data_IF_278595465928
#
_entry.id   IF_278595465928
#
_cell.length_a   1.000
_cell.length_b   1.000
_cell.length_c   1.000
_cell.angle_alpha   90.00
_cell.angle_beta   90.00
_cell.angle_gamma   90.00
#
_symmetry.space_group_name_H-M   'P 1'
#
loop_
_entity.id
_entity.type
_entity.pdbx_description
1 polymer ?
#
# COMPACT_ATOMS: atom_id res chain seq x y z
N UNK A 1 -21.29 0.13 -12.18
CA UNK A 1 -21.27 0.94 -12.97
C UNK A 1 -20.41 2.20 -12.26
N UNK A 2 -21.36 2.70 -11.60
CA UNK A 2 -20.86 4.03 -10.96
C UNK A 2 -19.50 3.64 -10.26
N UNK A 3 -19.37 2.88 -9.16
CA UNK A 3 -18.51 2.36 -8.79
C UNK A 3 -17.40 2.52 -9.63
N UNK A 4 -17.21 1.27 -10.60
CA UNK A 4 -16.03 0.70 -11.41
C UNK A 4 -15.39 2.36 -12.32
N UNK A 5 -15.87 2.92 -12.53
CA UNK A 5 -16.15 4.31 -12.94
C UNK A 5 -15.49 5.34 -12.14
N UNK A 6 -16.14 5.56 -10.87
CA UNK A 6 -15.16 6.13 -10.02
C UNK A 6 -13.42 5.50 -9.41
N UNK A 7 -14.10 4.13 -9.77
CA UNK A 7 -12.45 3.28 -9.03
C UNK A 7 -11.07 3.57 -10.22
N UNK A 8 -11.88 3.58 -11.77
CA UNK A 8 -10.91 4.12 -12.94
C UNK A 8 -10.41 5.81 -12.74
N UNK A 9 -11.19 6.43 -12.25
CA UNK A 9 -10.77 8.16 -12.06
C UNK A 9 -9.61 8.14 -10.80
N UNK A 10 -9.96 7.01 -9.80
CA UNK A 10 -9.20 7.13 -8.86
C UNK A 10 -7.84 6.48 -9.36
N UNK A 11 -8.00 5.38 -10.05
CA UNK A 11 -6.52 4.94 -10.63
C UNK A 11 -6.02 5.80 -11.47
N UNK A 12 -6.40 6.44 -12.56
CA UNK A 12 -6.15 7.60 -13.19
C UNK A 12 -5.11 8.85 -12.29
N UNK A 13 -5.77 9.03 -11.43
CA UNK A 13 -5.50 10.21 -10.47
C UNK A 13 -4.13 9.77 -9.62
N UNK A 14 -4.21 8.41 -9.21
CA UNK A 14 -3.28 7.94 -8.93
C UNK A 14 -1.87 7.34 -9.67
N UNK A 15 -2.24 7.40 -10.80
CA UNK A 15 -1.27 7.08 -11.74
C UNK A 15 -0.51 8.73 -11.97
N UNK A 16 -0.94 9.74 -12.03
CA UNK A 16 -0.77 11.01 -12.35
C UNK A 16 0.33 11.55 -11.16
N UNK A 17 -0.82 11.19 -9.85
CA UNK A 17 0.20 11.89 -8.78
C UNK A 17 1.66 11.19 -8.69
N UNK A 18 1.76 9.74 -8.54
CA UNK A 18 2.95 8.55 -8.63
C UNK A 18 4.10 9.20 -9.87
N UNK A 19 3.27 9.55 -10.84
CA UNK A 19 4.40 9.98 -12.20
C UNK A 19 5.24 11.22 -11.48
N UNK A 20 4.09 12.26 -11.21
CA UNK A 20 4.68 13.85 -10.82
C UNK A 20 5.29 14.26 -9.67
N UNK A 21 5.26 13.46 -8.33
CA UNK A 21 5.45 13.10 -6.92
C UNK A 21 6.83 12.72 -7.58
N UNK A 22 7.29 11.64 -7.74
CA UNK A 22 8.24 10.58 -7.84
C UNK A 22 9.33 11.46 -8.93
N UNK A 23 10.15 12.12 -8.38
CA UNK A 23 11.51 12.59 -9.03
C UNK A 23 13.14 11.65 -9.38
N UNK A 24 12.33 10.61 -8.48
CA UNK A 24 13.62 8.97 -8.75
C UNK A 24 12.75 8.10 -8.66
N UNK A 25 12.88 7.85 -10.26
CA UNK A 25 12.06 6.27 -10.88
C UNK A 25 12.77 5.08 -10.35
N UNK A 26 13.02 4.79 -9.32
CA UNK A 26 13.71 3.39 -9.31
C UNK A 26 13.97 2.81 -8.18
N UNK A 27 13.34 2.89 -6.97
CA UNK A 27 12.69 2.38 -5.99
C UNK A 27 11.77 1.07 -5.65
N UNK A 28 11.97 0.24 -5.18
CA UNK A 28 10.99 -0.73 -5.80
C UNK A 28 9.58 -0.21 -5.11
N UNK A 29 9.71 0.41 -4.32
CA UNK A 29 7.58 0.93 -3.83
C UNK A 29 7.56 1.38 -5.25
N UNK A 30 8.22 2.59 -6.00
CA UNK A 30 7.50 3.16 -6.99
C UNK A 30 7.22 2.32 -8.05
N UNK A 31 8.28 0.95 -8.55
CA UNK A 31 7.71 -0.04 -9.31
C UNK A 31 6.21 -1.13 -8.45
N UNK A 32 5.81 -0.92 -7.90
CA UNK A 32 5.04 -1.34 -6.78
C UNK A 32 3.86 -0.87 -7.12
N UNK A 33 3.93 0.41 -6.49
CA UNK A 33 2.36 1.28 -6.62
C UNK A 33 2.24 1.12 -8.29
N UNK A 34 3.00 1.61 -9.23
CA UNK A 34 2.78 1.39 -10.81
C UNK A 34 2.11 0.32 -10.86
N UNK A 35 2.78 -0.76 -10.47
CA UNK A 35 2.29 -2.24 -11.15
C UNK A 35 1.10 -2.55 -10.07
N UNK A 36 0.40 -2.33 -9.19
CA UNK A 36 -0.62 -2.57 -8.68
C UNK A 36 -1.70 -1.02 -9.09
N UNK A 37 -1.44 -0.36 -9.65
CA UNK A 37 -2.35 0.66 -10.50
C UNK A 37 -2.37 0.15 -11.72
N UNK A 38 -1.39 -0.07 -12.51
CA UNK A 38 -1.78 -1.07 -14.08
C UNK A 38 -3.06 -1.64 -14.02
N UNK A 39 -2.33 -2.88 -12.68
CA UNK A 39 -3.01 -4.30 -12.27
C UNK A 39 -4.76 -3.59 -12.12
N UNK A 40 -4.97 -2.99 -11.28
CA UNK A 40 -6.02 -2.00 -10.78
C UNK A 40 -6.55 -1.63 -12.39
N UNK A 41 -6.52 -1.14 -13.12
CA UNK A 41 -6.82 -0.16 -14.43
C UNK A 41 -7.14 -0.94 -15.48
N UNK A 42 -6.64 -2.81 -15.33
CA UNK A 42 -6.38 -3.77 -15.77
C UNK A 42 -7.90 -4.58 -15.68
N UNK A 43 -8.14 -4.37 -14.40
CA UNK A 43 -9.23 -5.48 -13.67
C UNK A 43 -10.54 -4.55 -13.77
N UNK A 44 -10.37 -3.06 -13.69
CA UNK A 44 -11.65 -2.09 -13.75
C UNK A 44 -11.97 -2.15 -15.28
N UNK A 45 -11.14 -2.66 -16.35
CA UNK A 45 -11.67 -2.12 -17.55
C UNK A 45 -12.27 -4.10 -17.86
N UNK A 46 -11.47 -5.37 -17.39
CA UNK A 46 -11.99 -5.94 -17.11
C UNK A 46 -13.82 -5.71 -16.78
N UNK A 47 -14.05 -5.56 -15.26
CA UNK A 47 -15.33 -5.75 -15.41
C UNK A 47 -15.98 -4.61 -15.94
N UNK A 48 -15.35 -3.79 -16.69
CA UNK A 48 -17.13 -3.12 -17.77
C UNK A 48 -17.06 -4.18 -18.88
N UNK A 49 -15.92 -4.87 -19.29
CA UNK A 49 -16.01 -5.77 -20.60
C UNK A 49 -17.07 -6.75 -20.12
N UNK A 50 -16.72 -7.33 -19.02
CA UNK A 50 -18.03 -8.52 -18.26
C UNK A 50 -19.27 -7.83 -17.74
N UNK A 51 -19.05 -6.88 -17.46
CA UNK A 51 -20.97 -6.16 -17.50
C UNK A 51 -21.30 -5.73 -18.69
N UNK A 52 -20.86 -4.82 -19.37
CA UNK A 52 -21.22 -4.24 -20.51
C UNK A 52 -21.48 -5.32 -22.39
N UNK A 53 -20.12 -5.47 -22.35
CA UNK A 53 -19.59 -5.88 -24.13
C UNK A 53 -19.72 -7.39 -24.21
N UNK A 54 -19.71 -8.31 -23.56
CA UNK A 54 -19.38 -9.95 -23.82
C UNK A 54 -19.78 -10.47 -22.61
N UNK A 55 -20.83 -11.18 -21.96
CA UNK A 55 -20.97 -11.99 -21.86
C UNK A 55 -20.39 -13.19 -22.54
N UNK A 56 -20.99 -13.03 -24.07
CA UNK A 56 -20.95 -14.34 -24.75
C UNK A 56 -20.07 -14.42 -26.35
N UNK A 57 -19.67 -12.91 -26.17
CA UNK A 57 -19.29 -12.71 -27.85
C UNK A 57 -17.36 -12.71 -27.80
N UNK A 58 -16.66 -12.48 -27.16
CA UNK A 58 -15.27 -12.80 -27.40
C UNK A 58 -14.55 -13.36 -25.65
N UNK A 59 -14.93 -14.72 -24.89
CA UNK A 59 -14.57 -14.90 -23.97
C UNK A 59 -13.15 -14.52 -23.49
N UNK A 60 -11.99 -15.00 -24.64
CA UNK A 60 -10.30 -14.32 -24.32
C UNK A 60 -10.05 -12.85 -23.99
N UNK A 61 -10.66 -12.28 -24.62
CA UNK A 61 -10.35 -11.06 -24.19
C UNK A 61 -10.58 -10.21 -23.01
N UNK A 62 -12.18 -11.02 -22.24
CA UNK A 62 -12.00 -10.93 -21.00
C UNK A 62 -11.29 -11.36 -19.86
N UNK A 63 -11.30 -12.87 -20.37
CA UNK A 63 -10.15 -13.46 -19.75
C UNK A 63 -8.96 -12.52 -19.27
N UNK A 64 -8.24 -12.20 -20.88
CA UNK A 64 -6.65 -11.53 -20.91
C UNK A 64 -6.92 -10.27 -19.78
N UNK A 65 -8.11 -9.74 -19.79
CA UNK A 65 -7.83 -8.31 -18.72
C UNK A 65 -7.79 -9.09 -17.56
N UNK A 66 -9.00 -9.34 -17.13
CA UNK A 66 -8.91 -10.55 -15.78
C UNK A 66 -7.83 -11.08 -15.29
N UNK A 67 -7.06 -11.71 -15.81
CA UNK A 67 -5.66 -12.39 -15.29
C UNK A 67 -4.52 -11.48 -15.30
N UNK A 68 -4.43 -10.30 -15.84
CA UNK A 68 -3.85 -9.33 -16.39
C UNK A 68 -4.13 -7.80 -15.21
N UNK A 69 -4.87 -8.25 -15.14
CA UNK A 69 -5.85 -7.27 -13.57
C UNK A 69 -5.24 -8.06 -12.41
N UNK A 70 -5.85 -9.30 -11.63
CA UNK A 70 -6.41 -10.04 -10.91
C UNK A 70 -4.45 -10.48 -10.32
N UNK A 71 -4.46 -11.25 -11.21
CA UNK A 71 -2.81 -12.22 -10.85
C UNK A 71 -1.77 -11.28 -10.02
N UNK A 72 -1.41 -10.34 -11.14
CA UNK A 72 -0.28 -9.19 -10.78
C UNK A 72 -0.67 -8.11 -9.39
N UNK A 73 -2.01 -7.96 -9.41
CA UNK A 73 -2.91 -7.13 -8.08
C UNK A 73 -1.99 -7.24 -6.44
N UNK A 74 -2.26 -8.53 -6.25
CA UNK A 74 -2.25 -9.03 -5.04
C UNK A 74 -0.70 -8.69 -4.88
N UNK A 75 0.64 -9.41 -5.48
CA UNK A 75 1.37 -9.31 -5.00
C UNK A 75 2.29 -8.53 -4.81
N UNK A 76 1.53 -7.21 -6.05
CA UNK A 76 2.03 -5.72 -6.22
C UNK A 76 1.79 -4.96 -5.03
N UNK A 77 0.96 -4.76 -4.07
CA UNK A 77 0.12 -4.37 -3.05
C UNK A 77 0.86 -5.16 -2.08
N UNK A 78 0.91 -6.56 -1.87
CA UNK A 78 1.89 -6.54 -1.09
C UNK A 78 3.60 -6.30 -0.71
N UNK A 79 4.45 -6.21 -2.16
CA UNK A 79 5.00 -5.68 -2.50
C UNK A 79 5.32 -4.18 -1.58
N UNK A 80 4.30 -3.45 -2.12
CA UNK A 80 4.44 -1.75 -1.70
C UNK A 80 4.23 -1.99 -0.44
N UNK A 81 3.61 -2.95 0.55
CA UNK A 81 3.47 -3.09 2.36
C UNK A 81 4.63 -3.07 2.43
N UNK A 82 5.76 -4.15 1.96
CA UNK A 82 6.84 -4.85 2.16
C UNK A 82 7.82 -3.75 2.27
N UNK A 83 7.52 -2.69 1.01
CA UNK A 83 8.45 -1.59 0.59
C UNK A 83 8.62 -0.39 1.56
N UNK A 84 7.04 -0.11 2.00
CA UNK A 84 7.13 0.83 3.27
C UNK A 84 7.90 0.08 4.73
N UNK A 85 7.64 -1.36 4.97
CA UNK A 85 8.95 -1.79 5.97
C UNK A 85 9.79 -1.69 6.20
N UNK A 86 10.31 -1.96 4.92
CA UNK A 86 11.83 -1.72 4.58
C UNK A 86 12.19 -0.58 5.37
N UNK A 87 11.27 0.53 5.04
CA UNK A 87 11.99 2.22 4.82
C UNK A 87 11.89 2.21 6.34
N UNK A 88 11.38 1.73 7.08
CA UNK A 88 11.37 1.46 8.62
C UNK A 88 12.09 0.63 9.40
N UNK A 89 13.47 0.06 8.61
CA UNK A 89 14.58 -0.66 9.48
C UNK A 89 14.38 -1.50 9.67
N UNK A 90 12.86 -2.70 9.32
CA UNK A 90 13.16 -4.02 9.99
C UNK A 90 14.08 -4.92 9.82
N UNK A 91 13.76 -5.88 10.53
CA UNK A 91 15.36 -6.65 10.48
C UNK A 91 15.17 -7.97 9.75
N UNK A 92 16.26 -7.71 8.89
CA UNK A 92 16.48 -8.39 7.10
C UNK A 92 15.46 -10.01 7.47
N UNK A 93 15.51 -10.28 9.03
CA UNK A 93 15.16 -11.98 8.85
C UNK A 93 13.24 -11.61 8.80
N UNK A 94 12.78 -10.79 9.38
CA UNK A 94 11.42 -9.91 9.22
C UNK A 94 10.98 -10.06 7.95
N UNK A 95 11.91 -9.42 6.83
CA UNK A 95 11.75 -8.71 5.60
C UNK A 95 11.61 -10.07 4.59
N UNK A 96 12.39 -11.13 4.84
CA UNK A 96 12.67 -12.67 4.04
C UNK A 96 11.60 -12.79 4.42
N UNK A 97 10.99 -13.13 6.13
CA UNK A 97 9.52 -13.71 6.26
C UNK A 97 8.63 -13.45 5.34
N UNK A 98 8.31 -11.99 5.28
CA UNK A 98 7.48 -11.27 4.48
C UNK A 98 7.06 -11.68 2.89
N UNK A 99 8.10 -11.38 2.60
CA UNK A 99 8.45 -11.88 0.94
C UNK A 99 8.01 -13.74 1.01
N UNK A 100 8.57 -14.60 1.67
CA UNK A 100 8.53 -15.62 1.32
C UNK A 100 6.75 -16.01 1.93
N UNK A 101 6.15 -14.86 3.17
CA UNK A 101 4.66 -14.80 2.63
C UNK A 101 4.09 -14.83 1.93
N UNK A 102 4.21 -12.99 0.90
CA UNK A 102 3.89 -13.09 -0.37
C UNK A 102 3.58 -14.12 -1.46
N UNK A 103 5.12 -14.67 -1.64
CA UNK A 103 5.37 -15.23 -2.64
C UNK A 103 4.68 -16.81 -2.37
N UNK A 104 4.12 -17.36 -1.22
CA UNK A 104 3.28 -18.49 -0.88
C UNK A 104 1.56 -18.61 -0.84
N UNK A 105 1.44 -17.16 -0.76
CA UNK A 105 0.27 -17.10 -0.82
C UNK A 105 0.17 -16.90 -2.67
N UNK A 106 0.92 -16.07 -3.20
CA UNK A 106 0.13 -15.79 -4.49
C UNK A 106 0.44 -17.09 -5.10
N UNK A 107 1.30 -17.79 -4.71
CA UNK A 107 1.29 -19.38 -5.93
C UNK A 107 0.37 -20.15 -5.31
N UNK A 108 -0.37 -20.29 -4.40
CA UNK A 108 -1.20 -21.36 -3.54
C UNK A 108 -2.50 -20.90 -3.68
N UNK A 109 -2.84 -19.77 -3.59
CA UNK A 109 -4.13 -18.91 -3.22
C UNK A 109 -4.41 -18.55 -5.11
N UNK A 110 -3.45 -17.26 -5.23
CA UNK A 110 -4.01 -16.54 -6.61
C UNK A 110 -3.93 -16.92 -7.38
N UNK A 111 -2.97 -17.94 -7.61
CA UNK A 111 -3.00 -18.87 -8.87
C UNK A 111 -4.19 -19.95 -9.24
N UNK A 112 -4.75 -20.41 -8.36
CA UNK A 112 -5.68 -21.15 -8.02
C UNK A 112 -7.06 -20.58 -8.27
N UNK A 113 -7.18 -19.14 -7.96
CA UNK A 113 -8.33 -18.56 -8.21
C UNK A 113 -8.47 -17.91 -9.48
N UNK A 114 -7.11 -17.71 -10.34
CA UNK A 114 -7.17 -17.27 -11.08
C UNK A 114 -7.50 -18.60 -12.60
N UNK A 115 -7.08 -19.41 -11.72
CA UNK A 115 -7.54 -20.98 -13.02
C UNK A 115 -8.80 -21.15 -13.04
N UNK A 116 -9.38 -21.26 -11.63
CA UNK A 116 -10.94 -21.51 -11.31
C UNK A 116 -11.63 -20.37 -12.01
N UNK A 117 -11.51 -19.05 -12.38
CA UNK A 117 -12.15 -17.82 -12.77
C UNK A 117 -12.23 -18.28 -14.67
N UNK A 118 -10.78 -18.67 -15.23
CA UNK A 118 -10.84 -18.62 -16.83
C UNK A 118 -11.52 -19.97 -17.12
N UNK A 119 -11.39 -20.97 -15.41
CA UNK A 119 -12.42 -22.30 -15.99
C UNK A 119 -14.05 -21.81 -16.23
N UNK A 120 -14.23 -21.12 -15.34
CA UNK A 120 -16.29 -20.58 -15.08
C UNK A 120 -16.06 -19.87 -16.58
N UNK A 121 -15.09 -19.14 -17.30
CA UNK A 121 -15.35 -18.12 -18.44
C UNK A 121 -15.29 -19.44 -19.84
N UNK A 122 -14.49 -20.12 -19.57
CA UNK A 122 -14.55 -21.68 -20.93
C UNK A 122 -15.71 -22.69 -20.53
N UNK A 123 -16.55 -23.29 -19.40
CA UNK A 123 -16.94 -23.72 -19.63
C UNK A 123 -18.54 -22.96 -18.21
N UNK A 124 -18.93 -22.27 -18.99
CA UNK A 124 -20.32 -21.31 -18.37
C UNK A 124 -21.36 -22.11 -17.86
N UNK A 125 -21.44 -23.44 -18.63
CA UNK A 125 -22.77 -24.16 -18.37
C UNK A 125 -22.40 -25.20 -16.96
N UNK A 126 -21.13 -25.09 -16.23
CA UNK A 126 -20.81 -26.44 -15.46
C UNK A 126 -21.18 -25.48 -14.26
N UNK A 127 -22.05 -26.20 -13.44
CA UNK A 127 -22.14 -25.20 -12.11
C UNK A 127 -21.18 -26.10 -11.21
N UNK A 128 -20.75 -27.00 -11.49
CA UNK A 128 -19.56 -27.78 -10.70
C UNK A 128 -18.15 -26.36 -10.47
N UNK A 129 -18.18 -25.77 -12.11
CA UNK A 129 -17.08 -24.82 -11.89
C UNK A 129 -17.36 -23.71 -11.23
N UNK A 130 -18.79 -22.97 -11.27
CA UNK A 130 -19.15 -22.07 -10.62
C UNK A 130 -18.66 -22.37 -9.55
N UNK A 131 -19.70 -23.37 -8.55
CA UNK A 131 -19.08 -23.66 -7.43
C UNK A 131 -18.02 -23.72 -6.83
N UNK A 132 -16.71 -24.21 -7.53
CA UNK A 132 -15.34 -24.51 -7.57
C UNK A 132 -14.39 -23.03 -7.37
N UNK A 133 -15.12 -21.88 -8.10
CA UNK A 133 -15.20 -20.69 -8.62
C UNK A 133 -15.43 -19.60 -6.62
N UNK A 134 -16.61 -19.77 -6.73
CA UNK A 134 -17.33 -19.13 -5.77
C UNK A 134 -16.29 -19.86 -3.90
N UNK A 135 -15.96 -20.98 -4.16
CA UNK A 135 -15.68 -21.90 -2.82
C UNK A 135 -14.30 -21.24 -2.81
N UNK A 136 -13.43 -21.03 -4.15
CA UNK A 136 -11.98 -20.25 -4.32
C UNK A 136 -12.18 -18.93 -3.94
N UNK A 137 -13.18 -18.22 -4.33
CA UNK A 137 -12.66 -16.66 -4.38
C UNK A 137 -12.98 -16.28 -2.73
N UNK A 138 -14.10 -16.81 -1.73
CA UNK A 138 -13.58 -16.87 -0.66
C UNK A 138 -13.31 -17.26 0.14
N UNK A 139 -12.07 -18.42 -0.21
CA UNK A 139 -10.67 -18.50 0.51
C UNK A 139 -9.88 -18.03 0.43
N UNK A 140 -9.47 -17.23 -1.05
CA UNK A 140 -8.77 -16.43 -1.34
C UNK A 140 -9.16 -15.25 -0.17
N UNK A 141 -10.51 -14.62 -0.62
CA UNK A 141 -10.53 -13.11 0.20
C UNK A 141 -10.29 -13.40 2.01
N UNK A 142 -10.74 -14.23 2.70
CA UNK A 142 -10.27 -14.61 4.15
C UNK A 142 -8.53 -14.52 3.87
N UNK A 143 -8.07 -15.52 3.16
CA UNK A 143 -6.32 -15.43 3.28
C UNK A 143 -5.98 -14.38 3.19
N UNK A 144 -6.50 -13.51 1.78
CA UNK A 144 -6.00 -12.10 1.60
C UNK A 144 -5.63 -11.27 2.98
N UNK A 145 -7.27 -11.23 3.97
CA UNK A 145 -7.49 -10.53 4.65
C UNK A 145 -6.69 -10.42 5.95
N UNK A 146 -6.06 -12.10 6.10
CA UNK A 146 -5.78 -12.53 7.29
C UNK A 146 -4.32 -11.76 7.04
N UNK A 147 -3.65 -12.32 5.91
CA UNK A 147 -2.65 -11.52 5.26
C UNK A 147 -2.27 -10.51 5.37
N UNK A 148 -2.80 -9.52 4.69
CA UNK A 148 -2.83 -8.01 4.97
C UNK A 148 -2.95 -7.12 6.13
N UNK A 149 -3.83 -7.90 6.99
CA UNK A 149 -4.07 -7.31 8.38
C UNK A 149 -2.90 -7.85 8.95
N UNK A 150 -2.03 -9.02 8.92
CA UNK A 150 -0.66 -9.05 9.65
C UNK A 150 0.43 -8.58 9.22
N UNK A 151 0.54 -7.93 7.68
CA UNK A 151 0.94 -7.27 7.56
C UNK A 151 1.62 -5.56 7.70
N UNK A 152 -0.06 -4.75 7.91
CA UNK A 152 -0.85 -4.01 8.46
C UNK A 152 -0.20 -3.43 10.00
N UNK A 153 -0.47 -4.52 10.70
CA UNK A 153 -0.15 -4.95 12.23
C UNK A 153 1.59 -5.03 12.54
N UNK A 154 2.28 -5.64 11.74
CA UNK A 154 3.47 -5.90 12.02
C UNK A 154 4.28 -4.10 11.44
N UNK A 155 3.85 -4.15 10.59
CA UNK A 155 4.25 -2.39 10.27
C UNK A 155 3.83 -1.29 11.66
N UNK A 156 2.63 -1.68 11.83
CA UNK A 156 2.55 -0.81 13.02
C UNK A 156 3.33 -0.52 14.29
N UNK A 157 3.66 -2.15 14.62
CA UNK A 157 4.65 -2.40 15.66
C UNK A 157 6.30 -1.85 14.95
N UNK A 158 6.35 -1.65 14.21
CA UNK A 158 7.71 -1.21 13.45
C UNK A 158 7.43 0.71 14.23
N UNK A 159 6.85 0.88 13.37
CA UNK A 159 6.72 2.49 13.12
C UNK A 159 6.47 3.01 14.76
N UNK A 160 6.13 2.26 15.76
CA UNK A 160 5.22 2.32 17.21
C UNK A 160 6.90 2.35 17.73
N UNK A 161 8.03 1.07 17.48
CA UNK A 161 9.31 0.65 17.69
C UNK A 161 9.95 2.12 17.78
N UNK A 162 10.28 2.76 16.67
CA UNK A 162 11.00 3.93 16.04
C UNK A 162 10.16 5.18 16.84
N UNK A 163 8.99 5.22 16.68
CA UNK A 163 8.98 6.54 16.84
C UNK A 163 7.77 6.60 18.13
N UNK A 164 7.72 5.75 18.84
CA UNK A 164 6.91 5.65 20.24
C UNK A 164 7.68 6.69 21.63
N UNK A 165 8.93 6.39 21.65
CA UNK A 165 9.65 7.35 22.62
C UNK A 165 9.74 9.00 22.34
N UNK A 166 9.28 9.34 20.98
CA UNK A 166 9.36 10.54 20.54
C UNK A 166 8.36 11.50 20.61
N UNK A 167 7.97 12.29 21.30
CA UNK A 167 6.61 12.76 22.35
C UNK A 167 6.38 13.89 20.70
N UNK A 168 7.17 14.65 20.53
CA UNK A 168 6.43 15.38 18.86
C UNK A 168 5.70 14.35 17.54
N UNK A 169 6.78 12.92 17.86
CA UNK A 169 6.01 12.40 16.86
C UNK A 169 4.70 11.58 16.85
N UNK A 170 4.21 11.21 18.29
CA UNK A 170 2.53 10.90 18.90
C UNK A 170 1.69 11.25 17.94
N UNK A 171 1.54 12.57 17.17
CA UNK A 171 0.03 12.87 16.57
C UNK A 171 0.85 12.25 15.21
N UNK A 172 1.75 12.03 14.29
CA UNK A 172 1.87 11.17 13.12
C UNK A 172 2.13 9.99 13.12
N UNK A 173 2.49 9.36 14.63
CA UNK A 173 1.92 7.99 14.50
C UNK A 173 0.41 7.75 14.91
N UNK A 174 0.17 8.44 14.90
CA UNK A 174 -1.91 8.33 15.09
C UNK A 174 -2.42 8.62 13.83
N UNK A 175 -1.94 9.41 12.75
CA UNK A 175 -2.58 9.60 11.54
C UNK A 175 -1.94 8.17 10.80
N UNK A 176 -0.89 7.41 10.57
CA UNK A 176 -0.33 6.47 10.34
C UNK A 176 -1.06 5.18 11.04
N UNK A 177 -1.21 4.92 12.23
CA UNK A 177 -1.72 3.79 13.02
C UNK A 177 -3.41 4.10 12.52
N UNK A 178 -4.11 5.41 12.16
CA UNK A 178 -5.16 5.80 11.89
C UNK A 178 -5.42 4.90 10.25
N UNK A 179 -4.84 5.15 9.19
CA UNK A 179 -5.01 4.88 8.31
C UNK A 179 -5.05 3.39 8.24
N UNK A 180 -3.89 2.95 8.64
CA UNK A 180 -3.85 1.54 8.61
C UNK A 180 -5.26 0.88 9.41
N UNK A 181 -5.51 0.89 10.69
CA UNK A 181 -6.92 0.71 10.81
C UNK A 181 -7.66 1.12 9.80
N UNK A 182 -8.49 2.40 9.15
CA UNK A 182 -8.94 2.33 7.62
C UNK A 182 -8.93 1.41 6.74
N UNK A 183 -7.86 0.81 6.40
CA UNK A 183 -7.65 0.00 5.49
C UNK A 183 -8.37 -1.69 6.11
N UNK A 184 -7.66 -1.98 7.08
CA UNK A 184 -7.97 -3.41 7.76
C UNK A 184 -9.66 -3.36 8.04
N UNK A 185 -10.42 -1.84 8.15
CA UNK A 185 -11.89 -1.83 8.01
C UNK A 185 -12.60 -2.31 6.79
N UNK A 186 -11.88 -1.38 5.69
CA UNK A 186 -12.18 -1.57 4.59
C UNK A 186 -12.58 -3.44 4.27
N UNK A 187 -10.90 -3.90 4.03
CA UNK A 187 -10.86 -5.60 3.59
C UNK A 187 -12.12 -6.21 4.57
N UNK A 188 -12.33 -5.81 5.94
CA UNK A 188 -13.16 -6.55 6.99
C UNK A 188 -14.28 -6.36 5.91
N UNK A 189 -14.99 -5.24 5.92
CA UNK A 189 -16.11 -4.69 5.18
C UNK A 189 -16.21 -5.30 3.81
N UNK A 190 -15.45 -5.20 2.79
CA UNK A 190 -15.22 -6.04 1.63
C UNK A 190 -15.65 -7.44 1.94
N UNK A 191 -14.73 -8.00 2.81
CA UNK A 191 -14.84 -9.80 2.80
C UNK A 191 -16.33 -10.00 3.27
N UNK A 192 -17.03 -9.33 4.19
CA UNK A 192 -18.53 -9.40 4.82
C UNK A 192 -19.27 -9.26 3.30
N UNK A 193 -19.21 -8.06 2.66
CA UNK A 193 -20.23 -7.90 1.23
C UNK A 193 -19.38 -9.16 0.60
N UNK A 194 -18.83 -9.64 0.30
CA UNK A 194 -18.30 -10.65 -0.74
C UNK A 194 -19.37 -11.79 -0.50
N UNK A 195 -19.92 -12.11 0.89
CA UNK A 195 -20.61 -13.59 0.46
C UNK A 195 -22.59 -12.42 0.73
N UNK A 196 -22.39 -11.76 0.73
CA UNK A 196 -24.13 -11.57 0.94
C UNK A 196 -24.21 -10.97 -0.42
N UNK A 197 -23.41 -10.66 -1.65
CA UNK A 197 -24.05 -9.70 -3.03
C UNK A 197 -23.73 -10.53 -4.12
N UNK A 198 -24.36 -10.24 -5.15
CA UNK A 198 -23.96 -11.02 -6.48
C UNK A 198 -22.90 -10.83 -7.13
N UNK A 199 -22.22 -11.75 -7.67
CA UNK A 199 -20.51 -11.20 -8.16
C UNK A 199 -20.82 -9.94 -9.08
N UNK A 200 -21.75 -9.65 -10.20
CA UNK A 200 -21.50 -8.77 -10.90
C UNK A 200 -21.49 -7.36 -9.70
N UNK A 201 -22.12 -7.27 -8.99
CA UNK A 201 -22.28 -6.41 -7.60
C UNK A 201 -21.13 -6.17 -6.71
N UNK A 202 -20.45 -7.61 -6.61
CA UNK A 202 -19.16 -7.90 -5.68
C UNK A 202 -17.59 -7.33 -6.84
N UNK A 203 -17.95 -7.67 -7.96
CA UNK A 203 -16.42 -7.13 -8.69
C UNK A 203 -17.13 -5.65 -9.13
N UNK A 204 -17.65 -4.73 -8.37
CA UNK A 204 -17.83 -3.45 -8.89
C UNK A 204 -17.39 -2.85 -7.46
N UNK A 205 -17.80 -3.57 -6.51
CA UNK A 205 -17.35 -3.00 -5.19
C UNK A 205 -15.66 -3.22 -4.90
N UNK A 206 -15.39 -4.53 -5.91
CA UNK A 206 -13.89 -4.91 -5.32
C UNK A 206 -13.18 -3.73 -6.54
N UNK A 207 -13.36 -2.58 -7.45
CA UNK A 207 -12.69 -2.11 -8.01
C UNK A 207 -12.48 -0.48 -7.43
N UNK A 208 -13.93 -0.35 -6.17
CA UNK A 208 -13.51 0.75 -5.70
C UNK A 208 -13.01 0.37 -4.49
N UNK A 209 -13.10 -0.57 -3.66
CA UNK A 209 -12.19 -1.04 -2.60
C UNK A 209 -10.83 -0.62 -2.98
N UNK A 210 -10.38 -1.64 -3.84
CA UNK A 210 -8.58 -1.52 -4.27
C UNK A 210 -8.20 -0.22 -4.59
N UNK A 211 -9.52 0.67 -5.46
CA UNK A 211 -8.95 2.11 -5.64
C UNK A 211 -8.61 3.18 -4.42
N UNK A 212 -9.21 2.81 -3.44
CA UNK A 212 -9.54 3.72 -2.21
C UNK A 212 -8.18 3.53 -1.32
N UNK A 213 -7.98 1.81 -0.91
CA UNK A 213 -6.82 1.23 -0.70
C UNK A 213 -5.62 2.50 -1.45
N UNK A 214 -5.31 2.46 -2.69
CA UNK A 214 -3.88 2.97 -3.26
C UNK A 214 -4.15 4.62 -3.10
N UNK A 215 -5.24 5.48 -2.96
CA UNK A 215 -5.50 6.70 -2.69
C UNK A 215 -4.99 6.68 -0.78
N UNK A 216 -5.28 6.24 0.03
CA UNK A 216 -4.73 5.61 1.48
C UNK A 216 -3.33 5.88 1.30
N UNK A 217 -2.75 4.96 0.35
CA UNK A 217 -1.39 4.76 0.41
C UNK A 217 -0.42 6.07 -0.15
N UNK A 218 -1.21 6.43 -1.10
CA UNK A 218 -0.29 7.72 -1.35
C UNK A 218 -0.39 8.32 -0.01
N UNK A 219 -1.40 9.16 0.30
CA UNK A 219 -1.82 9.75 1.53
C UNK A 219 -0.69 9.60 2.85
N UNK A 220 -0.77 8.48 2.86
CA UNK A 220 0.22 7.97 3.90
C UNK A 220 1.48 8.12 4.00
N UNK A 221 1.98 7.82 2.65
CA UNK A 221 3.16 7.91 2.15
C UNK A 221 3.61 9.76 2.03
N UNK A 222 2.90 10.50 1.85
CA UNK A 222 2.80 11.84 1.92
C UNK A 222 2.97 12.02 3.55
N UNK A 223 2.37 11.83 4.03
CA UNK A 223 2.26 11.94 5.67
C UNK A 223 3.76 11.68 6.58
N UNK A 224 4.38 10.09 5.48
CA UNK A 224 5.89 10.02 6.29
C UNK A 224 6.84 11.04 5.58
N UNK A 225 6.70 11.27 4.58
CA UNK A 225 7.98 12.13 3.81
C UNK A 225 7.48 13.74 4.72
N UNK A 226 6.44 13.76 4.62
CA UNK A 226 6.43 15.41 5.38
C UNK A 226 7.13 15.57 6.86
N UNK A 227 7.25 14.24 7.70
CA UNK A 227 7.61 13.43 8.57
C UNK A 227 8.92 13.71 8.48
N UNK A 228 9.62 13.18 7.96
CA UNK A 228 11.29 13.03 7.79
C UNK A 228 11.67 14.87 7.23
N UNK A 229 11.04 15.04 6.63
CA UNK A 229 11.57 16.78 6.41
C UNK A 229 11.51 17.04 7.27
N UNK A 230 10.83 17.52 8.07
CA UNK A 230 10.23 17.99 9.53
C UNK A 230 11.38 18.01 10.70
N UNK A 231 11.40 16.37 11.03
CA UNK A 231 12.69 15.66 11.24
C UNK A 231 14.32 16.36 10.72
N UNK A 232 14.66 16.47 9.40
CA UNK A 232 15.58 16.91 9.27
C UNK A 232 16.12 18.61 9.02
N UNK A 233 14.52 18.99 9.14
CA UNK A 233 15.01 21.01 9.83
C UNK A 233 15.10 20.97 11.24
N UNK A 234 14.26 20.41 11.83
CA UNK A 234 14.06 20.39 13.47
C UNK A 234 15.96 19.74 13.75
N UNK A 235 16.59 18.75 13.35
CA UNK A 235 17.62 18.12 14.02
C UNK A 235 18.71 19.61 13.50
N UNK A 236 18.84 19.90 12.10
CA UNK A 236 19.66 21.25 11.31
C UNK A 236 19.09 22.31 12.59
N UNK A 237 18.49 22.69 13.01
CA UNK A 237 18.27 24.06 13.93
C UNK A 237 18.72 23.31 14.89
N UNK A 238 18.55 22.31 15.51
CA UNK A 238 19.47 21.95 16.90
C UNK A 238 20.87 22.40 16.73
N UNK A 239 21.52 22.06 15.78
CA UNK A 239 22.84 22.08 14.82
C UNK A 239 23.56 22.86 15.26
N UNK A 240 22.27 24.34 14.35
CA UNK A 240 22.70 25.99 14.26
C UNK A 240 22.99 26.01 15.40
N UNK A 241 21.67 25.84 16.29
CA UNK A 241 22.04 26.45 17.76
C UNK A 241 23.28 25.84 18.23
N UNK A 242 23.82 24.60 18.35
CA UNK A 242 24.60 24.29 19.30
C UNK A 242 26.16 24.64 18.93
N UNK A 243 26.14 25.20 17.54
CA UNK A 243 27.15 26.30 16.61
C UNK A 243 27.10 27.26 17.54
N UNK A 244 26.21 28.16 17.08
CA UNK A 244 26.33 28.98 17.93
C UNK A 244 26.51 29.37 19.01
N UNK A 245 26.01 28.64 20.56
CA UNK A 245 26.06 28.43 21.16
C UNK A 245 27.53 28.11 22.02
N UNK A 246 28.39 27.60 21.00
CA UNK A 246 29.69 27.24 21.26
C UNK A 246 30.51 28.21 20.98
N UNK A 247 30.18 29.00 19.63
CA UNK A 247 30.96 30.28 19.18
C UNK A 247 30.94 31.38 20.44
N UNK A 248 29.68 31.13 20.81
CA UNK A 248 29.10 32.52 22.03
C UNK A 248 30.53 31.96 23.31
N UNK A 249 30.40 31.05 23.49
CA UNK A 249 30.94 30.59 24.49
C UNK A 249 32.72 30.71 24.69
N UNK A 250 33.07 30.15 23.48
CA UNK A 250 34.39 30.89 23.09
C UNK A 250 35.14 32.09 22.89
N UNK A 251 33.98 33.27 22.54
CA UNK A 251 34.12 34.00 22.22
C UNK A 251 34.24 35.03 23.73
N UNK A 252 33.59 34.62 24.52
CA UNK A 252 33.05 35.02 26.38
C UNK A 252 34.69 34.38 26.75
N UNK A 253 34.76 33.10 26.67
CA UNK A 253 36.43 32.81 27.61
C UNK A 253 37.27 33.79 26.78
N UNK A 254 37.47 33.52 25.27
CA UNK A 254 38.63 34.46 24.78
C UNK A 254 38.64 35.77 25.36
N UNK A 255 37.32 36.97 25.58
CA UNK A 255 37.39 37.67 26.47
C UNK A 255 38.13 38.28 27.63
N UNK A 256 37.53 36.98 28.66
CA UNK A 256 37.96 36.93 29.74
C UNK A 256 39.44 36.56 29.78
N UNK A 257 40.12 35.68 29.04
CA UNK A 257 41.64 35.95 28.95
C UNK A 257 42.31 36.83 28.58
N UNK A 258 41.71 38.08 27.54
CA UNK A 258 42.28 39.26 27.61
C UNK A 258 41.83 40.40 28.47
N UNK A 259 40.81 39.84 29.31
CA UNK A 259 41.15 40.84 30.54
C UNK A 259 42.21 40.56 31.93
N UNK A 260 42.16 39.54 31.80
CA UNK A 260 43.08 38.98 32.77
C UNK A 260 44.60 39.24 32.38
N UNK A 261 44.71 39.18 30.86
CA UNK A 261 46.31 39.71 30.64
C UNK A 261 46.28 40.89 30.48
N UNK A 262 45.48 42.05 30.23
CA UNK A 262 45.43 43.49 30.87
C UNK A 262 45.62 44.08 32.46
N UNK A 263 45.66 43.12 33.73
CA UNK A 263 45.47 43.22 34.49
C UNK A 263 46.89 42.75 34.93
N UNK A 264 47.59 42.00 34.72
CA UNK A 264 48.79 41.79 34.99
C UNK A 264 50.09 42.97 34.52
#
# INVERSE_FOLDING_TARGET
MALTSVGLFCCLQVLFLTTTKFNRRSGLYFWSIIGVTVSQICYCIYVYLYIWILKDAKPGLTAGFMVAGGLPYVPFEFLMLYSRLHLFLASKKVLRLVLALIVVEWWLIEVPLAVGEILTIVYPESAQMAILYDLTAKIEAVVYTVCDTFLCTLYFFQVKNIWGDIPMKKRMLRHVGFMNVVVILLDSLFMVLLWTVNDELSSGISAMDFSIKLLVEIYTLNTIIEACRQQREAANQRNSARSMASIHMKVDSNMEFKELDKKS
#
